data_IF_681407695909
#
_entry.id   IF_681407695909
#
_cell.length_a   1.000
_cell.length_b   1.000
_cell.length_c   1.000
_cell.angle_alpha   90.00
_cell.angle_beta   90.00
_cell.angle_gamma   90.00
#
_symmetry.space_group_name_H-M   'P 1'
#
loop_
_entity.id
_entity.type
_entity.pdbx_description
1 polymer ?
#
# COMPACT_ATOMS: atom_id res chain seq x y z
N UNK A 1 -3.59 29.34 -1.90
CA UNK A 1 -3.25 27.69 -1.42
C UNK A 1 -2.19 27.31 -1.21
N UNK A 2 -1.49 27.35 -2.17
CA UNK A 2 -0.08 26.75 -2.37
C UNK A 2 0.88 27.68 -1.60
N UNK A 3 0.59 28.95 -1.97
CA UNK A 3 2.11 29.88 -1.25
C UNK A 3 1.86 29.91 0.38
N UNK A 4 0.95 29.47 0.68
CA UNK A 4 0.41 29.65 2.18
C UNK A 4 0.80 27.66 2.64
N UNK A 5 0.85 27.16 2.02
CA UNK A 5 1.61 25.93 2.61
C UNK A 5 3.05 25.69 2.63
N UNK A 6 3.40 26.69 1.37
CA UNK A 6 4.86 26.60 1.36
C UNK A 6 5.53 26.96 2.53
N UNK A 7 4.95 28.44 3.62
CA UNK A 7 5.15 28.73 4.32
C UNK A 7 5.32 27.82 5.56
N UNK A 8 3.76 26.58 5.85
CA UNK A 8 3.53 26.22 6.64
C UNK A 8 4.33 24.71 7.19
N UNK A 9 4.72 24.30 5.95
CA UNK A 9 5.66 23.07 5.34
C UNK A 9 6.99 23.25 5.69
N UNK A 10 7.69 25.00 6.14
CA UNK A 10 8.78 25.29 5.90
C UNK A 10 8.94 25.24 7.97
N UNK A 11 7.91 25.65 7.98
CA UNK A 11 7.44 25.66 9.70
C UNK A 11 7.76 23.96 10.46
N UNK A 12 7.83 23.32 9.70
CA UNK A 12 7.62 21.92 10.23
C UNK A 12 9.09 20.94 9.47
N UNK A 13 9.90 22.04 9.01
CA UNK A 13 11.33 20.88 8.27
C UNK A 13 10.75 19.81 7.60
N UNK A 14 9.73 19.94 6.68
CA UNK A 14 9.18 19.17 5.88
C UNK A 14 8.88 19.43 4.54
N UNK A 15 9.79 19.97 4.34
CA UNK A 15 9.59 20.50 2.74
C UNK A 15 9.75 19.56 2.02
N UNK A 16 8.92 19.15 0.76
CA UNK A 16 8.99 18.46 -0.07
C UNK A 16 9.71 18.07 -1.49
N UNK A 17 10.59 19.08 -1.40
CA UNK A 17 11.41 20.04 -2.58
C UNK A 17 12.06 20.84 -1.65
N UNK A 18 13.47 21.18 -1.48
CA UNK A 18 14.19 22.47 -0.77
C UNK A 18 13.83 23.79 -1.91
N UNK A 19 12.73 24.68 -1.93
CA UNK A 19 12.99 25.71 -2.71
C UNK A 19 14.10 26.83 -1.56
N UNK A 20 14.92 27.56 -1.99
CA UNK A 20 15.44 28.47 -1.41
C UNK A 20 14.40 29.95 -0.92
N UNK A 21 13.82 29.45 0.23
CA UNK A 21 12.66 30.81 0.74
C UNK A 21 12.93 32.07 0.17
N UNK A 22 14.17 32.54 1.23
CA UNK A 22 14.73 33.65 0.86
C UNK A 22 14.48 34.32 -0.83
N UNK A 23 14.76 33.92 -1.75
CA UNK A 23 14.43 33.63 -3.34
C UNK A 23 12.83 34.01 -3.51
N UNK A 24 12.15 33.31 -2.33
CA UNK A 24 10.60 33.34 -2.59
C UNK A 24 9.81 33.98 -2.45
N UNK A 25 10.56 35.35 -0.94
CA UNK A 25 9.84 35.98 -0.10
C UNK A 25 10.96 37.59 -0.61
N UNK A 26 10.00 38.52 -1.49
CA UNK A 26 10.76 39.83 -1.46
C UNK A 26 10.18 40.55 -0.03
N UNK A 27 10.52 39.99 1.15
CA UNK A 27 10.02 40.39 2.23
C UNK A 27 8.25 41.04 2.38
N UNK A 28 7.53 40.99 1.12
CA UNK A 28 5.91 41.20 1.66
C UNK A 28 5.25 39.95 1.40
N UNK A 29 6.08 38.84 1.66
CA UNK A 29 5.71 37.44 1.81
C UNK A 29 5.20 37.01 0.85
N UNK A 30 5.66 35.41 0.55
CA UNK A 30 5.65 34.59 -0.59
C UNK A 30 4.29 34.63 -1.51
N UNK A 31 3.04 34.88 -1.05
CA UNK A 31 1.65 35.03 -1.53
C UNK A 31 1.99 36.40 -2.54
N UNK A 32 2.77 37.95 -1.83
CA UNK A 32 2.43 38.59 -2.68
C UNK A 32 3.56 38.68 -3.44
N UNK A 33 4.56 38.17 -3.34
CA UNK A 33 5.92 37.54 -4.52
C UNK A 33 5.82 36.90 -5.53
N UNK A 34 4.79 36.06 -5.14
CA UNK A 34 4.33 34.73 -6.07
C UNK A 34 3.34 35.71 -6.97
N UNK A 35 2.20 36.70 -6.42
CA UNK A 35 1.17 37.35 -7.71
C UNK A 35 1.79 38.43 -8.42
N UNK A 36 3.28 39.32 -7.53
CA UNK A 36 4.10 40.01 -8.39
C UNK A 36 4.73 39.88 -9.65
N UNK A 37 5.60 38.65 -9.26
CA UNK A 37 6.22 37.80 -10.49
C UNK A 37 5.43 36.41 -11.59
N UNK A 38 3.83 37.08 -10.99
CA UNK A 38 3.06 35.95 -12.01
C UNK A 38 3.51 34.47 -12.26
N UNK A 39 4.13 33.91 -10.73
CA UNK A 39 4.35 32.98 -10.77
C UNK A 39 3.10 31.45 -10.84
N UNK A 40 3.49 30.64 -11.87
CA UNK A 40 2.64 29.77 -12.09
C UNK A 40 3.06 28.52 -11.58
N UNK A 41 2.20 27.47 -11.47
CA UNK A 41 2.82 25.99 -10.78
C UNK A 41 2.33 25.12 -11.63
N UNK A 42 3.49 24.11 -11.45
CA UNK A 42 2.58 22.85 -12.16
C UNK A 42 1.84 21.76 -11.16
N UNK A 43 1.32 21.25 -11.77
CA UNK A 43 0.17 19.99 -11.02
C UNK A 43 0.69 19.46 -9.81
N UNK A 44 1.92 18.78 -9.96
CA UNK A 44 2.97 18.44 -9.28
C UNK A 44 3.43 19.40 -8.06
N UNK A 45 3.80 20.26 -8.16
CA UNK A 45 3.50 21.09 -7.27
C UNK A 45 2.29 21.12 -6.36
N UNK A 46 1.34 21.30 -6.91
CA UNK A 46 -0.15 21.29 -6.35
C UNK A 46 -0.32 20.10 -5.29
N UNK A 47 0.16 18.72 -5.87
CA UNK A 47 0.03 17.36 -5.19
C UNK A 47 1.02 17.26 -3.73
N UNK A 48 2.00 18.04 -4.30
CA UNK A 48 3.51 18.19 -3.00
C UNK A 48 3.26 18.68 -2.07
N UNK A 49 2.77 20.25 -2.14
CA UNK A 49 2.24 20.93 -1.19
C UNK A 49 0.36 21.18 -0.78
N UNK A 50 -0.32 19.87 -0.91
CA UNK A 50 -1.47 19.64 -0.28
C UNK A 50 -1.92 19.71 0.89
N UNK A 51 -2.82 20.04 1.43
CA UNK A 51 -3.24 20.13 3.04
C UNK A 51 -3.23 18.68 4.13
N UNK A 52 -4.02 17.39 3.20
CA UNK A 52 -3.51 16.59 3.44
C UNK A 52 -1.94 16.08 3.63
N UNK A 53 -1.23 15.85 2.87
CA UNK A 53 0.48 16.05 3.28
C UNK A 53 0.82 16.90 4.61
N UNK A 54 0.20 18.56 4.06
CA UNK A 54 0.55 19.46 5.59
C UNK A 54 0.04 18.66 7.22
N UNK A 55 -0.98 18.31 6.95
CA UNK A 55 -1.70 17.48 8.34
C UNK A 55 -0.54 16.13 8.60
N UNK A 56 0.22 15.41 7.86
CA UNK A 56 0.31 14.35 8.42
C UNK A 56 2.21 14.96 8.15
N UNK A 57 2.66 16.22 7.62
CA UNK A 57 4.00 16.34 8.39
C UNK A 57 4.05 17.11 9.62
N UNK A 58 2.88 17.96 9.89
CA UNK A 58 2.60 18.43 11.33
C UNK A 58 2.30 17.32 12.47
N UNK A 59 1.84 16.28 12.15
CA UNK A 59 1.39 15.12 13.37
C UNK A 59 2.53 14.40 13.25
N UNK A 60 3.80 14.86 12.13
CA UNK A 60 4.99 13.89 12.47
C UNK A 60 6.05 14.37 13.56
N UNK A 61 5.76 16.14 13.19
CA UNK A 61 6.67 17.16 13.87
C UNK A 61 6.03 17.08 14.98
N UNK A 62 5.07 17.03 15.80
CA UNK A 62 4.22 16.86 16.89
C UNK A 62 4.72 15.79 17.85
N UNK A 63 5.04 14.56 16.95
CA UNK A 63 5.44 13.25 17.49
C UNK A 63 7.14 13.11 17.89
N UNK A 64 7.64 13.78 17.15
CA UNK A 64 8.87 14.33 17.19
C UNK A 64 9.57 15.43 18.14
N UNK A 65 8.94 16.33 18.41
CA UNK A 65 9.09 16.89 19.91
C UNK A 65 8.81 16.12 21.28
N UNK A 66 9.99 16.39 22.57
CA UNK A 66 10.14 15.85 23.75
C UNK A 66 9.31 16.42 24.87
N UNK A 67 7.93 16.22 24.44
CA UNK A 67 6.93 17.05 25.74
C UNK A 67 6.92 15.98 26.76
N UNK A 68 7.76 16.52 27.85
CA UNK A 68 7.04 15.56 29.16
C UNK A 68 6.41 15.76 29.34
N UNK A 69 5.41 15.00 29.58
CA UNK A 69 3.45 14.66 30.11
C UNK A 69 3.53 13.06 30.10
N UNK A 70 3.26 12.43 31.14
CA UNK A 70 3.48 11.01 31.30
C UNK A 70 1.76 10.63 30.77
N UNK A 71 1.25 10.76 29.67
CA UNK A 71 0.25 9.43 29.58
C UNK A 71 0.28 8.42 28.74
N UNK A 72 0.46 7.12 28.87
CA UNK A 72 0.72 5.80 27.62
C UNK A 72 -0.35 5.47 26.75
N UNK A 73 -0.99 6.13 26.11
CA UNK A 73 -1.83 5.53 25.48
C UNK A 73 -1.18 5.54 24.33
N UNK A 74 -0.97 3.76 24.41
CA UNK A 74 -0.36 3.30 23.07
C UNK A 74 -1.43 3.24 21.70
N UNK A 75 -1.38 4.45 20.99
CA UNK A 75 -2.36 4.47 19.93
C UNK A 75 -2.40 3.66 19.46
N UNK A 76 -3.33 2.34 19.21
CA UNK A 76 -3.48 1.45 17.83
C UNK A 76 -2.66 1.72 16.70
N UNK A 77 -1.38 1.09 16.36
CA UNK A 77 -1.30 0.74 15.04
C UNK A 77 -2.29 0.79 13.86
N UNK A 78 -2.95 1.92 13.20
CA UNK A 78 -3.91 1.80 12.52
C UNK A 78 -3.41 0.97 10.94
N UNK A 79 -4.14 -0.48 11.03
CA UNK A 79 -3.59 -1.26 9.66
C UNK A 79 -4.52 -0.25 8.57
N UNK A 80 -4.16 -0.04 7.36
CA UNK A 80 -4.51 0.50 6.05
C UNK A 80 -5.85 -0.19 5.90
N UNK A 81 -6.86 0.08 6.44
CA UNK A 81 -8.07 -0.01 6.25
C UNK A 81 -8.65 0.38 4.39
N UNK A 82 -8.38 -0.41 3.28
CA UNK A 82 -9.22 0.25 2.53
C UNK A 82 -10.46 -0.08 2.53
N UNK A 83 -10.94 0.74 3.25
CA UNK A 83 -13.18 0.91 3.71
C UNK A 83 -13.62 1.15 2.18
N UNK A 84 -14.53 -0.29 1.32
CA UNK A 84 -15.49 -0.26 0.94
C UNK A 84 -16.70 -0.37 1.69
N UNK A 85 -17.07 1.01 1.82
CA UNK A 85 -18.49 0.90 2.91
C UNK A 85 -19.58 -0.03 2.25
N UNK A 86 -20.04 -0.82 2.61
CA UNK A 86 -21.75 -1.19 2.58
C UNK A 86 -22.60 -1.78 3.88
N UNK A 87 -23.26 -1.27 3.89
CA UNK A 87 -24.12 -1.57 4.79
C UNK A 87 -24.71 -2.63 4.97
N UNK A 88 -24.75 -3.77 5.83
CA UNK A 88 -25.68 -4.85 6.32
C UNK A 88 -25.48 -5.37 7.16
N UNK A 89 -25.41 -5.24 8.68
CA UNK A 89 -25.78 -6.49 9.49
C UNK A 89 -26.57 -6.88 9.55
N UNK A 90 -26.07 -8.22 9.74
CA UNK A 90 -27.04 -9.61 10.44
C UNK A 90 -25.95 -9.98 11.26
N UNK A 91 -26.74 -10.63 12.81
CA UNK A 91 -26.27 -11.10 13.74
C UNK A 91 -24.40 -11.91 13.93
N UNK A 92 -24.40 -11.96 14.45
CA UNK A 92 -22.51 -12.28 15.38
C UNK A 92 -22.56 -14.34 15.08
N UNK A 93 -22.49 -15.02 14.11
CA UNK A 93 -22.24 -16.27 13.66
C UNK A 93 -21.14 -15.21 12.96
N UNK A 94 -19.60 -15.85 13.97
CA UNK A 94 -18.49 -15.60 12.81
C UNK A 94 -18.56 -16.72 11.49
N UNK A 95 -18.83 -15.76 10.59
CA UNK A 95 -18.73 -16.95 9.69
C UNK A 95 -17.75 -17.47 8.97
N UNK A 96 -16.93 -18.34 9.80
CA UNK A 96 -15.86 -18.65 9.46
C UNK A 96 -15.25 -19.54 7.95
N UNK A 97 -14.46 -18.87 7.05
CA UNK A 97 -14.73 -19.50 5.65
C UNK A 97 -13.03 -20.26 5.29
N UNK A 98 -12.96 -21.26 4.82
CA UNK A 98 -11.43 -21.99 5.02
C UNK A 98 -10.79 -21.44 3.49
N UNK A 99 -9.82 -20.62 3.37
CA UNK A 99 -8.75 -20.23 2.40
C UNK A 99 -8.50 -21.70 1.72
N UNK A 100 -9.05 -21.44 0.34
CA UNK A 100 -8.69 -22.73 -0.70
C UNK A 100 -6.88 -21.92 -1.17
N UNK A 101 -6.44 -20.94 -0.35
CA UNK A 101 -4.79 -21.33 -0.80
C UNK A 101 -3.68 -22.20 0.25
N UNK A 102 -4.32 -21.59 1.66
CA UNK A 102 -3.61 -22.05 2.54
C UNK A 102 -4.67 -23.09 3.48
N UNK A 103 -5.67 -23.78 3.22
CA UNK A 103 -6.50 -24.13 4.07
C UNK A 103 -6.85 -24.06 5.67
N UNK A 104 -6.47 -22.41 5.84
CA UNK A 104 -6.76 -21.92 7.35
C UNK A 104 -7.95 -21.50 6.90
N UNK A 105 -8.75 -21.06 8.39
CA UNK A 105 -9.90 -20.52 8.68
C UNK A 105 -9.77 -19.26 8.83
N UNK A 106 -10.53 -18.06 8.44
CA UNK A 106 -10.35 -16.77 8.17
C UNK A 106 -11.62 -16.11 8.41
N UNK A 107 -11.96 -15.17 9.04
CA UNK A 107 -13.05 -14.36 9.10
C UNK A 107 -13.78 -13.78 8.07
N UNK A 108 -14.96 -14.18 7.49
CA UNK A 108 -15.06 -13.76 5.89
C UNK A 108 -14.45 -11.97 5.58
N UNK A 109 -14.99 -11.27 6.59
CA UNK A 109 -14.40 -10.25 6.71
C UNK A 109 -12.48 -10.03 6.15
N UNK A 110 -12.32 -10.77 6.34
CA UNK A 110 -10.53 -11.06 6.00
C UNK A 110 -10.42 -11.09 4.55
N UNK A 111 -11.61 -11.92 4.35
CA UNK A 111 -11.46 -12.94 2.91
C UNK A 111 -11.98 -11.69 1.81
N UNK A 112 -11.17 -12.20 0.81
CA UNK A 112 -11.67 -11.70 -0.83
C UNK A 112 -12.00 -12.77 -1.61
N UNK A 113 -13.08 -12.62 -2.32
CA UNK A 113 -13.76 -13.50 -3.42
C UNK A 113 -13.21 -12.84 -4.63
N UNK A 114 -12.88 -14.47 -5.48
CA UNK A 114 -12.23 -14.47 -6.18
C UNK A 114 -13.34 -14.02 -7.88
N UNK A 115 -12.68 -12.57 -8.69
CA UNK A 115 -13.89 -11.87 -9.63
C UNK A 115 -13.31 -11.68 -10.56
N UNK A 116 -11.83 -12.47 -11.12
CA UNK A 116 -11.47 -11.59 -12.40
C UNK A 116 -10.93 -13.57 -12.69
N UNK A 117 -11.18 -13.76 -13.97
CA UNK A 117 -11.47 -14.82 -15.13
C UNK A 117 -9.82 -15.65 -15.24
N UNK A 118 -9.21 -14.38 -14.85
CA UNK A 118 -8.15 -14.67 -15.52
C UNK A 118 -6.93 -15.01 -14.05
N UNK A 119 -7.41 -15.17 -12.93
CA UNK A 119 -6.53 -15.61 -11.64
C UNK A 119 -6.73 -17.09 -11.60
N UNK A 120 -7.14 -18.06 -11.78
CA UNK A 120 -7.57 -19.23 -12.20
C UNK A 120 -6.10 -19.68 -12.74
N UNK A 121 -5.63 -18.99 -13.78
CA UNK A 121 -4.79 -19.01 -14.75
C UNK A 121 -3.51 -18.68 -14.45
N UNK A 122 -3.53 -17.94 -13.89
CA UNK A 122 -2.05 -17.38 -12.70
C UNK A 122 -1.82 -17.83 -11.98
N UNK A 123 -2.81 -18.32 -11.38
CA UNK A 123 -2.30 -19.27 -9.94
C UNK A 123 -1.44 -20.76 -10.48
N UNK A 124 -2.64 -21.64 -11.82
CA UNK A 124 -1.68 -22.68 -12.50
C UNK A 124 -0.38 -22.62 -12.38
N UNK A 125 -0.23 -20.91 -13.58
CA UNK A 125 0.91 -20.54 -14.04
C UNK A 125 2.18 -20.71 -12.96
N UNK A 126 1.68 -19.77 -11.50
CA UNK A 126 2.67 -19.95 -10.44
C UNK A 126 2.95 -21.32 -9.21
N UNK A 127 1.68 -22.49 -9.35
CA UNK A 127 1.71 -23.30 -8.77
C UNK A 127 2.47 -24.37 -9.53
N UNK A 128 2.70 -24.44 -11.16
CA UNK A 128 3.48 -25.02 -11.92
C UNK A 128 5.15 -25.21 -11.44
N UNK A 129 6.02 -24.20 -11.48
CA UNK A 129 6.90 -23.81 -11.14
C UNK A 129 7.01 -24.36 -9.44
N UNK A 130 6.61 -23.78 -9.19
CA UNK A 130 6.08 -23.98 -7.37
C UNK A 130 6.31 -25.44 -6.90
N UNK A 131 6.12 -26.69 -8.04
CA UNK A 131 4.88 -27.87 -7.98
C UNK A 131 4.40 -27.78 -6.41
N UNK A 132 3.59 -27.49 -6.36
CA UNK A 132 2.07 -27.21 -5.21
C UNK A 132 1.46 -27.81 -6.01
N UNK A 133 1.22 -28.86 -5.55
CA UNK A 133 0.37 -30.48 -5.43
C UNK A 133 -0.77 -30.31 -5.13
N UNK A 134 -1.03 -29.50 -3.74
CA UNK A 134 -2.46 -29.20 -3.47
C UNK A 134 -3.05 -28.20 -3.88
N UNK A 135 -2.53 -27.12 -4.04
CA UNK A 135 -3.03 -25.80 -5.04
C UNK A 135 -3.18 -26.43 -6.37
N UNK A 136 -2.47 -26.80 -7.40
CA UNK A 136 -2.94 -27.25 -8.68
C UNK A 136 -3.96 -28.37 -8.37
N UNK A 137 -4.30 -29.33 -7.76
CA UNK A 137 -5.22 -30.12 -7.27
C UNK A 137 -6.74 -29.60 -7.48
N UNK A 138 -6.82 -28.65 -6.46
CA UNK A 138 -8.16 -27.54 -6.37
C UNK A 138 -8.35 -26.76 -7.36
N UNK A 139 -7.28 -26.16 -8.32
CA UNK A 139 -7.46 -25.91 -9.49
C UNK A 139 -7.63 -26.03 -10.79
N UNK A 140 -7.97 -27.45 -10.29
CA UNK A 140 -8.03 -28.62 -11.54
C UNK A 140 -9.68 -28.77 -11.33
N UNK A 141 -10.27 -28.76 -10.16
CA UNK A 141 -11.71 -29.04 -9.69
C UNK A 141 -12.52 -27.97 -10.40
N UNK A 142 -12.43 -27.13 -10.40
CA UNK A 142 -13.62 -26.09 -11.82
C UNK A 142 -12.25 -24.59 -11.32
N UNK A 143 -13.27 -23.78 -12.23
CA UNK A 143 -13.08 -22.31 -12.01
C UNK A 143 -12.90 -21.69 -10.86
N UNK A 144 -12.30 -20.83 -10.38
CA UNK A 144 -12.09 -20.16 -8.71
C UNK A 144 -13.65 -19.61 -8.58
N UNK A 145 -13.55 -18.45 -9.43
CA UNK A 145 -14.76 -17.76 -9.77
C UNK A 145 -16.13 -18.33 -10.21
N UNK A 146 -16.34 -19.65 -10.65
CA UNK A 146 -17.68 -20.46 -10.67
C UNK A 146 -17.54 -21.32 -9.00
N UNK A 147 -16.74 -21.76 -8.61
CA UNK A 147 -17.07 -21.84 -7.25
C UNK A 147 -16.79 -21.11 -6.03
N UNK A 148 -16.73 -19.50 -6.21
CA UNK A 148 -16.85 -19.03 -4.97
C UNK A 148 -16.01 -18.38 -4.03
N UNK A 149 -14.60 -18.92 -4.47
CA UNK A 149 -13.60 -19.31 -3.67
C UNK A 149 -13.23 -18.63 -3.21
N UNK A 150 -12.58 -18.01 -1.33
CA UNK A 150 -12.49 -16.82 -0.63
C UNK A 150 -11.20 -17.10 -0.27
N UNK A 151 -10.25 -16.22 -0.75
CA UNK A 151 -8.95 -16.50 0.55
C UNK A 151 -8.31 -14.98 0.81
N UNK A 152 -7.86 -14.74 1.80
CA UNK A 152 -7.19 -13.91 2.26
C UNK A 152 -6.03 -13.04 1.03
N UNK A 153 -6.25 -11.49 1.07
CA UNK A 153 -5.00 -11.13 0.23
C UNK A 153 -3.80 -11.23 0.10
N UNK A 154 -3.15 -11.53 1.54
CA UNK A 154 -1.93 -12.06 2.04
C UNK A 154 -1.72 -13.36 1.55
N UNK A 155 -2.41 -14.84 1.34
CA UNK A 155 -1.93 -15.60 0.93
C UNK A 155 -1.89 -15.87 -0.76
N UNK A 156 -2.61 -14.94 -1.31
CA UNK A 156 -2.39 -14.48 -3.10
C UNK A 156 -0.84 -13.58 -2.95
N UNK A 157 -0.67 -13.33 -2.11
CA UNK A 157 0.52 -12.34 -2.30
C UNK A 157 1.80 -13.15 -2.14
N UNK A 158 1.33 -14.00 -1.12
CA UNK A 158 2.68 -14.99 -0.76
C UNK A 158 2.48 -16.31 -1.90
N UNK A 159 2.01 -16.51 -2.47
CA UNK A 159 2.32 -17.72 -3.37
C UNK A 159 2.78 -17.06 -4.84
N UNK A 160 2.92 -15.23 -5.04
CA UNK A 160 3.85 -14.45 -6.31
C UNK A 160 4.86 -14.46 -5.57
N UNK A 161 5.30 -13.93 -4.26
CA UNK A 161 6.25 -14.33 -3.63
C UNK A 161 7.32 -15.55 -3.81
N UNK A 162 6.49 -16.57 -3.55
CA UNK A 162 7.21 -17.64 -3.50
C UNK A 162 7.80 -18.25 -5.15
N UNK A 163 6.74 -17.97 -6.60
CA UNK A 163 7.34 -18.18 -7.27
C UNK A 163 8.61 -16.79 -7.68
N UNK A 164 8.43 -16.05 -7.44
CA UNK A 164 9.49 -15.07 -7.79
C UNK A 164 10.61 -15.28 -7.03
N UNK A 165 10.50 -15.40 -6.05
CA UNK A 165 11.79 -16.24 -5.28
C UNK A 165 12.27 -17.18 -6.09
N UNK A 166 11.73 -18.24 -6.51
CA UNK A 166 12.29 -19.27 -6.83
C UNK A 166 12.52 -18.85 -8.62
N UNK A 167 12.11 -18.28 -9.47
CA UNK A 167 12.53 -17.44 -10.66
C UNK A 167 13.93 -17.46 -10.72
N UNK A 168 14.23 -16.60 -9.78
CA UNK A 168 15.56 -15.77 -9.31
C UNK A 168 16.40 -16.75 -8.86
N UNK A 169 16.13 -18.20 -7.90
CA UNK A 169 17.36 -19.34 -7.78
C UNK A 169 17.14 -20.32 -9.32
N UNK A 170 16.28 -20.57 -9.90
CA UNK A 170 16.87 -21.03 -11.23
C UNK A 170 17.30 -19.89 -12.40
N UNK A 171 17.33 -18.85 -12.87
CA UNK A 171 17.92 -18.03 -12.96
C UNK A 171 19.27 -17.92 -12.78
N UNK A 172 19.54 -18.12 -11.00
CA UNK A 172 20.82 -18.09 -10.48
C UNK A 172 22.03 -19.47 -10.70
N UNK A 173 21.06 -20.29 -11.17
CA UNK A 173 21.52 -22.02 -11.19
C UNK A 173 21.93 -21.83 -12.80
N UNK A 174 20.70 -21.45 -13.49
CA UNK A 174 21.31 -21.24 -15.21
C UNK A 174 22.88 -20.75 -15.21
N UNK A 175 22.47 -19.35 -14.48
CA UNK A 175 23.89 -18.55 -14.99
C UNK A 175 25.28 -19.27 -14.40
N UNK A 176 25.13 -19.86 -13.17
CA UNK A 176 26.15 -20.96 -12.95
C UNK A 176 26.79 -22.30 -13.59
N UNK A 177 26.18 -22.88 -14.08
CA UNK A 177 26.45 -23.87 -14.88
C UNK A 177 26.84 -23.76 -16.36
N UNK A 178 26.28 -22.27 -16.79
CA UNK A 178 26.89 -22.25 -17.78
C UNK A 178 28.56 -21.09 -17.84
N UNK A 179 28.84 -20.74 -16.65
CA UNK A 179 30.35 -20.45 -15.88
C UNK A 179 31.17 -21.99 -16.09
N UNK A 180 30.98 -23.24 -16.03
CA UNK A 180 31.44 -24.48 -15.52
C UNK A 180 31.45 -25.03 -17.01
N UNK A 181 31.37 -24.66 -17.80
CA UNK A 181 31.59 -25.54 -19.40
C UNK A 181 32.21 -24.60 -20.10
#
# INVERSE_FOLDING_TARGET
MLSKNISLFHEVIALPIPPDIRRLNDEEGIKSTMKKKTAKYHNLCRIKFNNTKLERAQKRHMSQMPSGSSSEFKSPKRLRCTQRSKDQQPDPVEDVHKCFICDIESPLFSLREAMTMKLNQRLVDCATPLQDKQLLAKLSSGDVIAQEMKYPPSCLAAVYNKERAKTRQTEAESSRIQEKI
#
